data_IF_389876570294
#
_entry.id   IF_389876570294
#
_cell.length_a   1.000
_cell.length_b   1.000
_cell.length_c   1.000
_cell.angle_alpha   90.00
_cell.angle_beta   90.00
_cell.angle_gamma   90.00
#
_symmetry.space_group_name_H-M   'P 1'
#
loop_
_entity.id
_entity.type
_entity.pdbx_description
1 polymer ?
#
# COMPACT_ATOMS: atom_id res chain seq x y z
N UNK A 1 -31.29 41.69 -32.62
CA UNK A 1 -30.75 42.64 -32.20
C UNK A 1 -29.51 42.88 -33.09
N UNK A 2 -29.46 43.29 -34.21
CA UNK A 2 -28.93 43.31 -35.45
C UNK A 2 -27.47 43.58 -35.41
N UNK A 3 -27.34 45.07 -34.78
CA UNK A 3 -25.94 45.98 -34.81
C UNK A 3 -24.75 44.93 -33.56
N UNK A 4 -25.73 44.50 -32.82
CA UNK A 4 -24.82 43.86 -31.82
C UNK A 4 -24.00 42.55 -32.09
N UNK A 5 -22.58 42.43 -31.69
CA UNK A 5 -21.91 41.10 -32.13
C UNK A 5 -22.45 39.59 -30.94
N UNK A 6 -22.35 38.60 -31.71
CA UNK A 6 -22.50 37.43 -31.04
C UNK A 6 -21.90 37.18 -29.99
N UNK A 7 -20.43 37.09 -30.10
CA UNK A 7 -19.39 37.27 -28.63
C UNK A 7 -18.81 38.64 -28.55
N UNK A 8 -18.29 38.59 -27.43
CA UNK A 8 -17.75 39.92 -26.69
C UNK A 8 -16.04 39.21 -26.03
N UNK A 9 -15.21 39.84 -25.90
CA UNK A 9 -14.45 39.97 -25.48
C UNK A 9 -14.62 39.66 -23.78
N UNK A 10 -14.46 38.52 -22.90
CA UNK A 10 -14.09 38.40 -21.60
C UNK A 10 -14.13 39.71 -20.70
N UNK A 11 -14.65 40.33 -19.85
CA UNK A 11 -14.44 41.83 -19.08
C UNK A 11 -13.68 41.17 -17.92
N UNK A 12 -13.76 39.88 -17.47
CA UNK A 12 -12.97 38.89 -16.16
C UNK A 12 -11.64 38.72 -16.34
N UNK A 13 -11.52 39.07 -17.21
CA UNK A 13 -10.10 38.31 -17.88
C UNK A 13 -9.33 39.40 -18.08
N UNK A 14 -7.99 39.49 -17.93
CA UNK A 14 -6.96 40.13 -18.44
C UNK A 14 -5.72 39.97 -18.71
N UNK A 15 -4.51 40.07 -19.40
CA UNK A 15 -3.10 39.72 -20.19
C UNK A 15 -2.50 38.96 -18.22
N UNK A 16 -2.07 37.78 -18.83
CA UNK A 16 -1.12 37.28 -17.17
C UNK A 16 -0.03 38.57 -17.09
N UNK A 17 0.29 38.91 -15.65
CA UNK A 17 1.63 39.42 -15.62
C UNK A 17 2.98 38.77 -15.93
N UNK A 18 2.65 37.72 -16.78
CA UNK A 18 4.06 36.99 -17.08
C UNK A 18 4.06 36.85 -18.53
N UNK A 19 3.15 37.55 -19.24
CA UNK A 19 3.01 37.55 -20.36
C UNK A 19 3.97 38.21 -21.39
N UNK A 20 4.90 37.92 -22.46
CA UNK A 20 5.56 39.21 -23.07
C UNK A 20 5.10 39.19 -24.66
N UNK A 21 4.58 40.21 -24.93
CA UNK A 21 4.05 40.44 -26.66
C UNK A 21 4.92 40.57 -27.71
N UNK A 22 6.41 40.67 -27.39
CA UNK A 22 7.50 40.20 -28.09
C UNK A 22 7.83 38.94 -28.50
N UNK A 23 7.54 37.56 -27.22
CA UNK A 23 7.66 36.62 -27.24
C UNK A 23 6.68 35.61 -27.71
N UNK A 24 5.19 35.92 -26.79
CA UNK A 24 4.58 35.16 -27.10
C UNK A 24 2.96 35.90 -28.27
N UNK A 25 3.28 37.20 -28.09
CA UNK A 25 2.68 37.89 -29.28
C UNK A 25 1.32 38.72 -28.33
N UNK A 26 0.56 39.44 -29.55
CA UNK A 26 -0.82 40.18 -28.64
C UNK A 26 -1.31 39.40 -28.48
N UNK A 27 -1.55 40.16 -27.07
CA UNK A 27 -2.39 39.47 -26.25
C UNK A 27 -4.10 39.20 -26.65
N UNK A 28 -5.16 38.22 -27.13
CA UNK A 28 -5.97 38.30 -27.09
C UNK A 28 -6.92 37.66 -26.12
N UNK A 29 -8.23 38.41 -25.72
CA UNK A 29 -9.09 38.08 -24.95
C UNK A 29 -9.80 37.08 -25.21
N UNK A 30 -10.20 35.67 -24.41
CA UNK A 30 -11.20 35.06 -24.66
C UNK A 30 -12.70 35.50 -24.98
N UNK A 31 -12.92 35.09 -25.64
CA UNK A 31 -14.43 35.74 -26.56
C UNK A 31 -15.48 34.62 -25.96
N UNK A 32 -16.25 35.26 -25.37
CA UNK A 32 -17.83 34.48 -24.77
C UNK A 32 -18.92 35.24 -25.45
N UNK A 33 -20.15 34.42 -25.31
CA UNK A 33 -21.60 34.55 -25.95
C UNK A 33 -22.21 36.16 -25.11
N UNK A 34 -22.50 36.94 -26.12
CA UNK A 34 -22.88 38.24 -25.74
C UNK A 34 -23.98 38.23 -24.73
N UNK A 35 -23.94 38.53 -23.21
CA UNK A 35 -25.23 38.49 -23.23
C UNK A 35 -26.15 39.40 -23.02
N UNK A 36 -26.65 40.29 -24.11
CA UNK A 36 -27.64 40.64 -24.36
C UNK A 36 -28.35 40.02 -25.45
N UNK A 37 -27.80 39.04 -26.03
CA UNK A 37 -28.32 38.03 -27.13
C UNK A 37 -28.75 36.90 -26.56
N UNK A 38 -29.33 36.51 -24.96
CA UNK A 38 -30.11 35.29 -24.40
C UNK A 38 -31.50 35.67 -24.70
N UNK A 39 -31.96 36.88 -24.97
CA UNK A 39 -33.61 37.34 -25.05
C UNK A 39 -33.55 37.23 -26.07
N UNK A 40 -33.14 37.63 -27.44
CA UNK A 40 -33.70 37.90 -29.23
C UNK A 40 -32.66 37.82 -29.88
N UNK A 41 -31.65 37.07 -29.53
CA UNK A 41 -30.03 36.60 -30.86
C UNK A 41 -29.59 38.41 -31.12
N UNK A 42 -28.19 38.13 -31.80
CA UNK A 42 -27.64 39.11 -32.37
C UNK A 42 -27.08 38.73 -33.62
N UNK A 43 -26.62 39.74 -34.21
CA UNK A 43 -25.92 39.64 -35.62
C UNK A 43 -27.27 39.95 -36.44
N UNK A 44 -26.73 40.44 -37.50
CA UNK A 44 -27.54 40.47 -38.65
C UNK A 44 -28.06 38.81 -38.57
N UNK A 45 -29.58 38.63 -38.84
CA UNK A 45 -30.17 37.46 -38.73
C UNK A 45 -29.91 36.63 -40.23
N UNK A 46 -29.31 35.99 -40.83
CA UNK A 46 -29.07 34.90 -41.71
C UNK A 46 -30.36 33.93 -41.84
N UNK A 47 -31.04 33.39 -42.62
CA UNK A 47 -31.45 32.62 -43.23
C UNK A 47 -31.27 31.12 -43.13
N UNK A 48 -31.80 30.22 -42.07
CA UNK A 48 -31.40 29.04 -42.29
C UNK A 48 -31.08 28.38 -43.76
N UNK A 49 -30.07 27.68 -44.06
CA UNK A 49 -29.68 27.04 -45.40
C UNK A 49 -30.65 25.32 -45.69
N UNK A 50 -30.83 25.54 -46.67
CA UNK A 50 -31.65 24.27 -46.75
C UNK A 50 -31.24 23.43 -47.63
N UNK A 51 -31.05 22.11 -47.50
CA UNK A 51 -30.39 21.16 -48.77
C UNK A 51 -31.10 21.14 -50.11
N UNK A 52 -29.75 21.55 -51.02
CA UNK A 52 -30.58 21.88 -52.41
C UNK A 52 -30.52 20.44 -52.71
N UNK A 53 -31.69 19.96 -53.55
CA UNK A 53 -32.52 18.27 -53.74
C UNK A 53 -31.97 18.02 -55.33
N UNK A 54 -31.15 19.27 -56.19
CA UNK A 54 -30.67 19.10 -57.38
C UNK A 54 -29.28 18.85 -57.19
N UNK A 55 -28.87 19.33 -56.22
CA UNK A 55 -27.04 19.19 -55.86
C UNK A 55 -26.69 17.48 -55.56
N UNK A 56 -26.35 16.98 -57.22
CA UNK A 56 -25.90 15.51 -56.75
C UNK A 56 -24.37 15.08 -56.53
N UNK A 57 -23.94 15.98 -55.64
CA UNK A 57 -22.60 16.46 -55.23
C UNK A 57 -21.88 16.46 -56.26
N UNK A 58 -20.42 16.40 -56.03
CA UNK A 58 -19.39 16.48 -57.38
C UNK A 58 -19.46 15.09 -57.91
N UNK A 59 -19.16 15.43 -59.08
CA UNK A 59 -19.24 14.50 -59.89
C UNK A 59 -17.86 13.16 -59.72
N UNK A 60 -18.33 11.81 -59.18
CA UNK A 60 -16.70 10.94 -59.23
C UNK A 60 -17.20 10.11 -60.49
N UNK A 61 -15.79 9.74 -61.00
CA UNK A 61 -15.71 8.69 -61.98
C UNK A 61 -15.58 7.26 -61.44
N UNK A 62 -16.36 6.54 -61.69
CA UNK A 62 -15.87 5.01 -61.51
C UNK A 62 -14.42 4.35 -61.32
N UNK A 63 -14.46 3.73 -60.45
CA UNK A 63 -12.48 3.07 -60.46
C UNK A 63 -13.17 1.67 -60.99
N UNK A 64 -11.75 1.59 -61.86
CA UNK A 64 -11.92 0.37 -62.22
C UNK A 64 -10.61 -0.36 -62.10
N UNK A 65 -10.59 -1.67 -61.72
CA UNK A 65 -9.43 -2.46 -61.39
C UNK A 65 -8.17 -1.97 -62.51
N UNK A 66 -6.70 -1.83 -62.13
CA UNK A 66 -5.94 -1.61 -63.09
C UNK A 66 -5.16 -2.83 -63.59
N UNK A 67 -5.53 -3.76 -64.94
CA UNK A 67 -5.00 -4.44 -65.36
C UNK A 67 -3.51 -4.55 -65.19
N UNK A 68 -3.16 -3.76 -65.59
CA UNK A 68 -0.93 -3.14 -65.34
C UNK A 68 -0.66 -4.02 -63.57
N UNK A 69 -1.84 -4.16 -62.55
CA UNK A 69 -1.56 -4.18 -61.01
C UNK A 69 -0.72 -5.29 -60.97
N UNK A 70 0.07 -5.66 -61.29
CA UNK A 70 1.26 -6.76 -60.42
C UNK A 70 0.82 -7.53 -58.91
N UNK A 71 0.84 -6.19 -57.71
CA UNK A 71 0.11 -6.44 -56.99
C UNK A 71 1.58 -5.57 -56.19
N UNK A 72 1.16 -5.60 -54.39
CA UNK A 72 1.94 -5.33 -53.61
C UNK A 72 3.21 -5.67 -53.71
N UNK A 73 3.94 -3.87 -54.55
CA UNK A 73 5.93 -4.94 -54.86
C UNK A 73 6.31 -4.64 -53.01
N UNK A 74 6.93 -5.74 -53.55
CA UNK A 74 8.41 -6.17 -51.65
C UNK A 74 9.48 -6.27 -52.25
N UNK A 75 10.30 -6.15 -51.67
CA UNK A 75 11.46 -6.29 -51.87
C UNK A 75 12.64 -7.61 -52.21
N UNK A 76 13.08 -8.19 -53.26
CA UNK A 76 13.55 -9.63 -53.16
C UNK A 76 14.53 -10.10 -52.42
N UNK A 77 14.24 -11.20 -51.66
CA UNK A 77 14.84 -11.58 -50.23
C UNK A 77 16.09 -12.05 -50.93
N UNK A 78 16.94 -11.48 -50.31
CA UNK A 78 18.41 -12.01 -51.18
C UNK A 78 19.41 -12.07 -49.30
N UNK A 79 20.08 -13.85 -49.85
CA UNK A 79 21.06 -14.16 -48.58
C UNK A 79 21.52 -13.35 -48.31
N UNK A 80 21.88 -13.16 -46.48
CA UNK A 80 23.03 -12.55 -46.33
C UNK A 80 24.11 -13.19 -45.86
N UNK A 81 25.31 -12.73 -46.70
CA UNK A 81 26.53 -12.93 -46.52
C UNK A 81 27.48 -13.12 -45.13
N UNK A 82 26.28 -12.25 -44.22
CA UNK A 82 27.07 -12.16 -42.93
C UNK A 82 25.92 -12.89 -42.17
N UNK A 83 25.13 -14.10 -42.38
CA UNK A 83 24.19 -14.89 -42.01
C UNK A 83 25.25 -15.18 -40.91
N UNK A 84 25.05 -15.53 -40.00
CA UNK A 84 25.83 -16.95 -39.52
C UNK A 84 25.18 -18.37 -39.22
N UNK A 85 25.75 -18.53 -40.04
CA UNK A 85 25.59 -19.95 -40.48
C UNK A 85 26.06 -21.22 -40.05
N UNK A 86 25.46 -21.11 -38.41
CA UNK A 86 26.22 -22.48 -37.50
C UNK A 86 24.84 -22.27 -36.62
N UNK A 87 24.46 -23.39 -35.79
CA UNK A 87 24.14 -23.46 -34.16
C UNK A 87 25.37 -23.61 -33.71
N UNK A 88 25.52 -22.40 -33.30
CA UNK A 88 26.71 -22.52 -31.98
C UNK A 88 26.14 -23.76 -30.95
N UNK A 89 27.58 -24.83 -31.18
CA UNK A 89 27.20 -25.71 -30.84
C UNK A 89 27.18 -25.56 -28.80
N UNK A 90 27.73 -24.31 -28.19
CA UNK A 90 27.19 -24.08 -27.08
C UNK A 90 27.65 -22.59 -26.95
N UNK A 91 25.87 -21.96 -27.44
CA UNK A 91 26.14 -20.63 -27.25
C UNK A 91 26.11 -19.74 -25.92
N UNK A 92 25.73 -20.76 -24.99
CA UNK A 92 25.72 -20.60 -23.36
C UNK A 92 27.33 -20.59 -22.60
N UNK A 93 28.51 -21.03 -23.57
CA UNK A 93 29.36 -20.74 -23.49
C UNK A 93 30.48 -19.58 -23.50
N UNK A 94 29.75 -18.96 -22.75
CA UNK A 94 30.03 -17.63 -23.07
C UNK A 94 31.31 -16.98 -22.31
N UNK A 95 32.56 -15.67 -22.30
CA UNK A 95 33.73 -15.23 -21.65
C UNK A 95 33.27 -15.53 -19.82
N UNK A 96 34.65 -15.53 -19.83
CA UNK A 96 34.40 -15.43 -17.94
C UNK A 96 34.28 -14.38 -17.31
N UNK A 97 33.18 -14.29 -16.08
CA UNK A 97 32.34 -13.42 -15.85
C UNK A 97 32.99 -13.31 -14.84
N UNK A 98 33.85 -12.04 -15.14
CA UNK A 98 34.65 -11.22 -13.94
C UNK A 98 33.95 -10.54 -12.70
N UNK A 99 32.64 -10.98 -12.79
CA UNK A 99 32.09 -9.90 -11.71
C UNK A 99 30.60 -9.76 -12.12
N UNK A 100 30.00 -9.37 -11.07
CA UNK A 100 28.36 -9.17 -10.64
C UNK A 100 28.04 -7.46 -10.60
N UNK A 101 27.02 -6.86 -11.32
CA UNK A 101 27.05 -5.56 -11.43
C UNK A 101 24.94 -5.79 -11.11
N UNK A 102 24.69 -4.43 -10.43
CA UNK A 102 23.12 -4.73 -10.12
C UNK A 102 22.84 -2.89 -10.72
N UNK A 103 22.63 -2.95 -12.64
CA UNK A 103 22.23 -1.76 -13.03
C UNK A 103 20.50 -1.64 -12.75
N UNK A 104 19.93 -0.84 -12.80
CA UNK A 104 18.79 -0.29 -12.16
C UNK A 104 18.13 1.17 -12.25
N UNK A 105 17.26 1.52 -13.05
CA UNK A 105 16.70 2.99 -13.65
C UNK A 105 15.60 2.45 -12.64
N UNK A 106 15.54 3.82 -11.25
CA UNK A 106 13.69 3.81 -10.54
C UNK A 106 14.14 4.73 -9.95
N UNK A 107 12.60 5.10 -10.04
CA UNK A 107 11.74 6.38 -9.30
C UNK A 107 11.66 5.96 -7.75
N UNK A 108 11.82 4.45 -7.08
CA UNK A 108 11.10 4.35 -5.84
C UNK A 108 12.36 3.49 -4.76
N UNK A 109 12.38 4.13 -4.03
CA UNK A 109 13.54 3.21 -2.73
C UNK A 109 12.71 2.16 -2.21
N UNK A 110 13.55 1.60 -1.37
CA UNK A 110 12.91 0.44 -0.51
C UNK A 110 13.48 -1.39 -1.18
N UNK A 111 14.00 -1.07 -2.24
CA UNK A 111 14.19 -2.09 -3.32
C UNK A 111 15.38 -3.11 -2.75
N UNK A 112 15.48 -4.05 -1.89
CA UNK A 112 16.28 -4.87 -1.21
C UNK A 112 16.76 -6.18 -2.10
N UNK A 113 18.32 -6.33 -2.46
CA UNK A 113 18.53 -7.49 -3.14
C UNK A 113 19.52 -8.23 -2.06
N UNK A 114 19.54 -9.35 -2.17
CA UNK A 114 19.63 -10.65 -1.09
C UNK A 114 20.08 -11.62 -1.62
N UNK A 115 21.13 -12.44 -1.17
CA UNK A 115 21.06 -13.93 -1.59
C UNK A 115 21.76 -14.10 -2.59
N UNK A 116 22.43 -13.25 -3.30
CA UNK A 116 23.06 -13.67 -5.17
C UNK A 116 23.88 -14.58 -4.71
N UNK A 117 23.62 -15.69 -5.49
CA UNK A 117 24.65 -17.02 -6.13
C UNK A 117 24.76 -17.18 -7.01
N UNK A 118 25.87 -17.21 -7.48
CA UNK A 118 26.56 -17.95 -8.95
C UNK A 118 27.13 -19.36 -8.65
N UNK A 119 26.70 -20.33 -9.33
CA UNK A 119 26.71 -21.58 -9.13
C UNK A 119 26.40 -22.37 -10.41
N UNK A 120 26.72 -23.32 -10.93
CA UNK A 120 27.20 -24.52 -11.97
C UNK A 120 25.75 -25.62 -11.82
N UNK A 121 25.48 -25.89 -10.15
CA UNK A 121 25.19 -26.92 -10.01
C UNK A 121 24.04 -26.55 -9.04
N UNK A 122 22.87 -26.79 -10.10
CA UNK A 122 21.34 -26.54 -9.54
C UNK A 122 21.13 -27.08 -8.22
N UNK A 123 21.72 -28.13 -7.24
CA UNK A 123 21.52 -28.66 -6.13
C UNK A 123 21.86 -27.75 -5.02
N UNK A 124 23.03 -26.83 -5.52
CA UNK A 124 23.26 -25.93 -4.23
C UNK A 124 22.44 -24.48 -4.65
N UNK A 125 21.83 -24.30 -5.18
CA UNK A 125 21.01 -23.38 -5.74
C UNK A 125 19.55 -23.51 -5.23
N UNK A 126 19.07 -24.73 -5.25
CA UNK A 126 18.01 -25.66 -4.19
C UNK A 126 18.40 -25.27 -2.80
N UNK A 127 19.20 -25.82 -2.71
CA UNK A 127 19.49 -26.02 -0.98
C UNK A 127 19.59 -24.71 -0.48
N UNK A 128 20.67 -23.79 -0.76
CA UNK A 128 20.18 -22.06 -0.70
C UNK A 128 19.09 -21.79 -0.56
N UNK A 129 18.25 -21.86 -1.43
CA UNK A 129 16.59 -21.42 -1.69
C UNK A 129 15.73 -21.87 -0.95
N UNK A 130 15.99 -22.75 -0.91
CA UNK A 130 15.16 -23.92 0.36
C UNK A 130 15.65 -23.24 2.09
N UNK A 131 16.85 -22.66 2.18
CA UNK A 131 17.29 -23.11 3.32
C UNK A 131 17.43 -20.85 3.94
N UNK A 132 17.22 -20.03 2.53
CA UNK A 132 16.74 -18.43 2.77
C UNK A 132 15.66 -18.20 2.30
N UNK A 133 15.60 -17.99 1.16
CA UNK A 133 14.19 -17.57 0.12
C UNK A 133 13.43 -18.09 0.52
N UNK A 134 12.98 -19.68 0.55
CA UNK A 134 11.65 -20.58 0.67
C UNK A 134 11.37 -20.02 2.35
N UNK A 135 12.34 -19.99 3.28
CA UNK A 135 11.81 -19.92 4.49
C UNK A 135 11.83 -18.16 4.96
N UNK A 136 12.35 -17.08 4.64
CA UNK A 136 12.01 -15.91 4.43
C UNK A 136 10.23 -15.59 3.63
N UNK A 137 10.39 -16.21 2.96
CA UNK A 137 8.86 -16.26 2.13
C UNK A 137 8.18 -16.16 3.01
N UNK A 138 8.08 -17.91 3.98
CA UNK A 138 6.73 -17.60 4.64
C UNK A 138 6.86 -16.70 5.48
N UNK A 139 8.13 -16.78 6.06
CA UNK A 139 7.89 -15.73 7.37
C UNK A 139 7.46 -14.45 7.02
N UNK A 140 7.55 -13.78 5.78
CA UNK A 140 6.93 -12.49 4.79
C UNK A 140 4.99 -12.67 4.86
N UNK A 141 5.05 -13.97 4.75
CA UNK A 141 3.21 -14.42 4.37
C UNK A 141 2.96 -14.48 5.75
N UNK A 142 3.89 -15.15 6.72
CA UNK A 142 2.98 -15.02 7.87
C UNK A 142 3.26 -13.41 8.72
N UNK A 143 3.89 -12.39 8.27
CA UNK A 143 4.27 -11.32 8.97
C UNK A 143 2.99 -10.51 8.60
N UNK A 144 3.05 -10.37 7.05
CA UNK A 144 1.71 -9.92 5.82
C UNK A 144 0.26 -10.20 6.12
N UNK A 145 -0.25 -11.59 6.95
CA UNK A 145 -1.18 -11.19 8.10
C UNK A 145 -1.44 -11.12 9.25
N UNK A 146 -0.54 -10.45 9.71
CA UNK A 146 -0.05 -9.84 11.09
C UNK A 146 -1.63 -8.35 10.68
N UNK A 147 -2.03 -7.69 11.43
CA UNK A 147 -2.81 -6.92 11.29
C UNK A 147 -2.07 -4.80 11.62
N UNK A 148 -1.32 -4.46 10.82
CA UNK A 148 -1.15 -3.42 10.73
C UNK A 148 -1.63 -2.03 11.57
N UNK A 149 -1.52 -2.74 12.91
CA UNK A 149 -2.87 -1.58 13.99
C UNK A 149 -1.94 -0.47 14.07
N UNK A 150 -1.90 0.01 13.73
CA UNK A 150 -1.05 1.71 14.04
C UNK A 150 -2.07 2.54 15.12
N UNK A 151 -0.78 2.87 16.20
CA UNK A 151 -1.21 4.28 17.00
C UNK A 151 -1.91 5.12 16.98
N UNK A 152 -2.94 5.30 16.75
CA UNK A 152 -4.01 6.07 16.52
C UNK A 152 -3.20 7.55 18.09
N UNK A 153 -2.70 9.19 18.03
CA UNK A 153 -2.85 9.49 18.92
C UNK A 153 -4.03 9.98 19.91
N UNK A 154 -3.56 9.78 21.17
CA UNK A 154 -4.40 10.32 21.99
C UNK A 154 -4.66 9.06 22.75
N UNK A 155 -5.28 9.59 24.14
CA UNK A 155 -5.88 8.24 24.88
C UNK A 155 -6.69 7.25 24.45
N UNK A 156 -7.95 7.83 23.93
CA UNK A 156 -8.75 6.64 23.21
C UNK A 156 -7.81 5.78 22.22
N UNK A 157 -6.91 6.33 21.21
CA UNK A 157 -6.69 5.94 20.30
C UNK A 157 -5.55 4.81 20.75
N UNK A 158 -4.87 5.46 21.96
CA UNK A 158 -3.68 4.25 22.80
C UNK A 158 -4.62 3.32 23.28
N UNK A 159 -6.01 3.32 23.98
CA UNK A 159 -7.07 2.08 24.63
C UNK A 159 -7.86 0.93 23.57
N UNK A 160 -7.68 1.59 22.18
CA UNK A 160 -8.42 0.91 20.87
C UNK A 160 -6.76 0.04 20.69
N UNK A 161 -5.79 0.58 20.11
CA UNK A 161 -4.54 0.14 19.85
C UNK A 161 -4.34 -1.33 20.82
N UNK A 162 -4.58 -1.06 22.27
CA UNK A 162 -3.87 -1.93 23.31
C UNK A 162 -5.36 -2.97 23.21
N UNK A 163 -5.98 -2.31 23.33
CA UNK A 163 -7.53 -3.78 22.79
C UNK A 163 -7.29 -4.61 21.62
N UNK A 164 -7.38 -4.27 20.69
CA UNK A 164 -6.85 -4.88 19.21
C UNK A 164 -5.89 -5.53 19.30
N UNK A 165 -4.65 -5.63 19.81
CA UNK A 165 -3.73 -6.05 20.18
C UNK A 165 -4.26 -7.35 21.07
N UNK A 166 -4.93 -7.03 22.16
CA UNK A 166 -5.43 -8.06 23.05
C UNK A 166 -6.18 -8.95 22.43
N UNK A 167 -6.97 -8.28 21.43
CA UNK A 167 -8.18 -9.41 20.87
C UNK A 167 -7.37 -10.10 19.73
N UNK A 168 -6.30 -9.60 19.11
CA UNK A 168 -5.36 -10.31 18.29
C UNK A 168 -4.59 -11.37 18.44
N UNK A 169 -4.13 -11.10 20.11
CA UNK A 169 -3.27 -12.18 21.15
C UNK A 169 -4.40 -13.33 21.09
N UNK A 170 -5.32 -13.04 22.01
CA UNK A 170 -5.97 -14.18 22.22
C UNK A 170 -6.56 -14.50 21.00
N UNK A 171 -7.13 -14.25 19.81
CA UNK A 171 -7.49 -15.46 18.56
C UNK A 171 -6.72 -16.03 18.01
N UNK A 172 -5.03 -15.78 18.27
CA UNK A 172 -4.15 -16.33 17.54
C UNK A 172 -3.86 -17.54 18.79
N UNK A 173 -3.45 -16.79 20.03
CA UNK A 173 -2.91 -17.79 21.32
C UNK A 173 -4.52 -18.31 21.70
N UNK A 174 -5.58 -19.33 21.55
CA UNK A 174 -6.85 -19.36 21.68
C UNK A 174 -6.21 -20.78 23.21
N UNK A 175 -5.96 -21.30 22.87
CA UNK A 175 -5.52 -22.45 24.23
C UNK A 175 -4.54 -21.96 25.56
N UNK A 176 -3.49 -21.21 25.27
CA UNK A 176 -2.60 -20.41 26.23
C UNK A 176 -3.95 -19.93 26.74
N UNK A 177 -4.33 -18.60 26.23
CA UNK A 177 -5.38 -18.17 27.38
C UNK A 177 -6.56 -18.73 27.44
N UNK A 178 -7.02 -19.64 27.01
CA UNK A 178 -7.89 -20.62 27.65
C UNK A 178 -7.50 -21.55 29.11
N UNK A 179 -6.16 -21.85 29.20
CA UNK A 179 -4.94 -22.41 30.51
C UNK A 179 -5.09 -21.36 30.97
N UNK A 180 -4.97 -20.18 31.11
CA UNK A 180 -4.42 -18.76 31.98
C UNK A 180 -6.33 -18.45 32.25
N UNK A 181 -6.83 -18.57 31.05
CA UNK A 181 -8.60 -18.51 32.19
C UNK A 181 -9.03 -19.24 33.05
N UNK A 182 -8.83 -20.57 32.77
CA UNK A 182 -8.36 -21.98 33.69
C UNK A 182 -8.17 -22.11 34.51
N UNK A 183 -6.99 -21.97 34.85
CA UNK A 183 -5.87 -21.42 36.02
C UNK A 183 -6.34 -20.47 37.34
N UNK A 184 -6.40 -19.38 36.32
CA UNK A 184 -6.85 -18.17 37.21
C UNK A 184 -8.50 -17.85 37.82
N UNK A 185 -9.61 -18.37 36.66
CA UNK A 185 -10.83 -18.44 37.16
C UNK A 185 -11.23 -19.63 38.08
N UNK A 186 -11.03 -20.54 38.03
CA UNK A 186 -10.99 -22.23 38.88
C UNK A 186 -10.64 -22.05 40.47
N UNK A 187 -9.69 -21.01 40.79
CA UNK A 187 -9.42 -20.83 42.21
C UNK A 187 -10.18 -19.45 42.78
N UNK A 188 -10.99 -18.87 42.18
CA UNK A 188 -11.46 -17.94 42.44
C UNK A 188 -13.02 -17.54 42.63
N UNK A 189 -13.24 -18.70 41.75
CA UNK A 189 -15.07 -19.56 41.85
C UNK A 189 -14.82 -20.26 43.62
N UNK A 190 -13.81 -21.23 43.59
CA UNK A 190 -13.99 -21.96 44.58
C UNK A 190 -13.51 -21.41 45.95
N UNK A 191 -12.73 -19.69 46.03
CA UNK A 191 -13.01 -19.05 47.19
C UNK A 191 -14.10 -18.43 47.30
N UNK A 192 -14.71 -17.54 46.16
CA UNK A 192 -15.66 -16.62 46.43
C UNK A 192 -17.34 -17.82 47.12
N UNK A 193 -17.41 -18.86 46.13
CA UNK A 193 -18.20 -19.66 46.60
C UNK A 193 -18.52 -20.65 47.77
N UNK A 194 -17.55 -20.63 48.34
CA UNK A 194 -17.26 -21.05 49.57
C UNK A 194 -17.58 -20.68 51.12
N UNK A 195 -18.87 -18.85 50.81
CA UNK A 195 -18.80 -18.34 52.15
C UNK A 195 -20.31 -18.73 52.73
N UNK A 196 -20.34 -18.99 53.86
CA UNK A 196 -21.69 -18.85 54.56
C UNK A 196 -21.56 -18.85 56.21
N UNK A 197 -23.21 -18.25 56.78
CA UNK A 197 -22.56 -17.18 57.95
C UNK A 197 -22.85 -17.94 59.58
N UNK A 198 -21.66 -16.86 59.80
CA UNK A 198 -21.46 -17.54 61.64
C UNK A 198 -23.33 -16.93 62.22
N UNK A 199 -23.58 -17.43 63.36
CA UNK A 199 -24.79 -17.46 64.06
C UNK A 199 -24.49 -18.35 65.66
N UNK A 200 -23.41 -17.38 66.77
CA UNK A 200 -24.15 -16.75 68.13
C UNK A 200 -23.79 -17.96 69.09
N UNK A 201 -22.82 -18.13 69.89
CA UNK A 201 -23.40 -18.44 71.71
C UNK A 201 -23.42 -19.47 72.21
N UNK A 202 -22.44 -19.84 72.86
CA UNK A 202 -22.44 -21.05 74.17
C UNK A 202 -21.78 -21.80 75.13
N UNK A 203 -21.51 -21.57 76.09
CA UNK A 203 -20.47 -22.16 77.37
C UNK A 203 -21.78 -23.33 77.91
N UNK A 204 -21.43 -24.04 78.75
CA UNK A 204 -19.85 -23.90 79.69
C UNK A 204 -19.24 -25.60 78.94
N UNK A 205 -18.52 -26.52 79.41
CA UNK A 205 -18.23 -26.41 80.93
C UNK A 205 -16.67 -26.50 80.84
N UNK A 206 -16.46 -27.39 82.16
CA UNK A 206 -14.71 -27.82 81.99
C UNK A 206 -14.64 -29.41 82.87
N UNK A 207 -13.46 -29.96 82.13
CA UNK A 207 -12.84 -31.07 83.67
C UNK A 207 -11.33 -31.18 82.96
N UNK A 208 -10.45 -31.64 83.55
CA UNK A 208 -9.08 -32.19 83.23
C UNK A 208 -8.83 -33.78 83.97
N UNK A 209 -7.59 -34.20 83.56
CA UNK A 209 -5.80 -33.57 82.71
C UNK A 209 -5.38 -34.80 82.54
N UNK A 210 -4.30 -35.28 81.25
CA UNK A 210 -2.95 -35.46 81.72
C UNK A 210 -1.49 -34.96 80.66
N UNK A 211 -0.76 -34.96 81.33
CA UNK A 211 0.92 -34.28 80.98
C UNK A 211 1.05 -35.49 79.84
N UNK A 212 2.44 -35.04 78.68
CA UNK A 212 3.69 -34.82 79.35
C UNK A 212 4.17 -33.97 78.16
N UNK A 213 5.37 -33.28 78.71
CA UNK A 213 6.72 -32.66 78.23
C UNK A 213 7.30 -32.91 76.83
N UNK A 214 7.58 -31.62 75.50
CA UNK A 214 8.63 -30.94 75.71
C UNK A 214 9.30 -31.82 74.64
N UNK A 215 10.52 -31.00 73.91
CA UNK A 215 11.46 -29.92 73.53
C UNK A 215 11.04 -29.56 71.90
N UNK A 216 11.00 -28.37 72.03
CA UNK A 216 12.58 -27.31 71.78
C UNK A 216 13.10 -28.06 70.53
N UNK A 217 14.04 -27.69 69.74
CA UNK A 217 14.55 -26.38 69.52
C UNK A 217 14.34 -25.87 67.59
N UNK A 218 14.34 -24.84 67.47
CA UNK A 218 15.58 -23.45 67.48
C UNK A 218 16.27 -23.76 65.78
N UNK A 219 16.74 -22.78 65.08
CA UNK A 219 16.65 -21.71 64.64
C UNK A 219 16.64 -21.17 63.53
N UNK A 220 15.73 -19.86 62.74
CA UNK A 220 15.76 -18.42 62.66
C UNK A 220 16.55 -17.39 62.07
N UNK A 221 16.33 -17.28 61.37
CA UNK A 221 16.83 -15.61 60.11
C UNK A 221 18.06 -16.05 59.20
N UNK A 222 18.23 -15.16 58.37
CA UNK A 222 18.38 -13.74 57.68
C UNK A 222 19.62 -13.51 57.47
N UNK A 223 19.29 -12.99 56.20
CA UNK A 223 18.73 -11.35 55.76
C UNK A 223 19.78 -10.44 55.12
N UNK A 224 18.55 -9.77 53.90
CA UNK A 224 19.26 -8.40 53.13
C UNK A 224 20.55 -8.38 52.59
N UNK A 225 21.19 -7.33 51.66
CA UNK A 225 20.76 -6.78 50.50
C UNK A 225 22.34 -6.02 49.92
N UNK A 226 21.76 -5.58 48.63
CA UNK A 226 22.41 -4.58 48.23
C UNK A 226 21.59 -3.84 46.72
N UNK A 227 22.59 -2.87 46.17
CA UNK A 227 21.60 -2.54 45.22
C UNK A 227 22.58 -1.65 44.49
N UNK A 228 22.40 -1.36 42.64
CA UNK A 228 22.47 -0.20 41.89
C UNK A 228 23.83 -0.21 40.81
N UNK A 229 23.06 -0.20 39.67
CA UNK A 229 23.80 1.28 38.93
C UNK A 229 23.09 1.70 37.25
N UNK A 230 22.79 2.51 37.10
CA UNK A 230 22.56 3.40 35.75
C UNK A 230 23.82 3.56 34.81
N UNK A 231 23.60 3.84 33.89
CA UNK A 231 24.77 4.54 32.76
C UNK A 231 23.91 4.62 31.49
N UNK A 232 23.59 5.99 31.27
CA UNK A 232 23.18 7.16 29.32
C UNK A 232 23.64 8.26 29.60
N UNK A 233 23.90 8.63 27.99
CA UNK A 233 22.69 8.60 27.17
C UNK A 233 23.59 7.73 25.76
N UNK A 234 23.80 8.16 24.44
CA UNK A 234 22.89 9.78 23.95
C UNK A 234 21.94 9.36 22.79
N UNK A 235 21.72 10.60 22.91
CA UNK A 235 20.13 10.40 21.86
C UNK A 235 20.89 10.83 20.53
N UNK A 236 20.08 10.73 19.13
CA UNK A 236 19.94 11.11 18.12
C UNK A 236 18.71 11.79 17.48
N UNK A 237 18.20 13.07 17.13
CA UNK A 237 17.29 13.45 16.42
C UNK A 237 16.74 12.52 15.50
N UNK A 238 15.20 13.07 15.47
CA UNK A 238 14.41 12.72 15.19
C UNK A 238 13.77 14.14 13.68
N UNK A 239 13.83 13.40 12.57
CA UNK A 239 13.19 14.50 11.61
C UNK A 239 12.15 13.94 10.83
N UNK A 240 11.14 15.14 10.90
CA UNK A 240 10.01 15.03 10.26
C UNK A 240 9.57 14.80 8.94
N UNK A 241 7.95 13.72 8.91
CA UNK A 241 7.71 13.02 8.15
C UNK A 241 6.89 13.87 7.38
N UNK A 242 6.61 13.81 5.89
CA UNK A 242 5.74 14.26 4.73
C UNK A 242 4.32 13.86 5.04
N UNK A 243 3.55 14.63 4.39
CA UNK A 243 2.50 13.98 4.48
C UNK A 243 1.64 13.86 3.74
N UNK A 244 0.85 12.41 3.33
CA UNK A 244 -0.02 11.62 2.18
C UNK A 244 -0.85 12.18 1.45
N UNK A 245 -0.63 11.99 0.05
CA UNK A 245 -1.64 12.27 -0.89
C UNK A 245 -3.17 12.38 -0.80
N UNK A 246 -4.04 12.67 -1.20
CA UNK A 246 -5.71 12.02 -1.08
C UNK A 246 -5.72 11.66 -2.16
N UNK A 247 -6.93 10.52 -1.86
CA UNK A 247 -7.03 9.73 -2.99
C UNK A 247 -7.85 9.75 -3.95
N UNK A 248 -7.72 8.92 -5.11
CA UNK A 248 -8.98 9.79 -6.53
C UNK A 248 -9.50 8.39 -6.19
N UNK A 249 -11.11 8.76 -6.68
CA UNK A 249 -12.48 7.51 -6.30
C UNK A 249 -11.76 6.87 -8.08
N UNK A 250 -11.82 5.73 -8.05
CA UNK A 250 -12.04 4.58 -9.41
C UNK A 250 -13.49 4.42 -9.70
N UNK A 251 -13.60 4.96 -11.06
CA UNK A 251 -15.12 5.06 -11.94
C UNK A 251 -15.36 3.71 -12.00
N UNK A 252 -15.75 2.94 -11.54
CA UNK A 252 -16.30 1.12 -12.77
C UNK A 252 -17.12 1.48 -13.45
N UNK A 253 -16.91 0.37 -15.05
CA UNK A 253 -16.94 0.57 -15.93
C UNK A 253 -18.40 -0.93 -15.69
N UNK A 254 -19.39 -0.87 -16.29
CA UNK A 254 -20.51 -1.85 -16.42
C UNK A 254 -19.88 -2.74 -17.96
N UNK A 255 -20.01 -3.89 -17.97
CA UNK A 255 -20.51 -4.67 -19.25
C UNK A 255 -21.32 -4.87 -19.48
N UNK A 256 -21.80 -4.82 -20.28
CA UNK A 256 -23.08 -5.82 -20.95
C UNK A 256 -22.43 -7.13 -21.82
#
# INVERSE_FOLDING_TARGET
>A
LEDEPLEVPDPAVSAPTDWDEDEDGEWEPPMIANPACKSAGCGNWKPPMIDNPAYKGKWVQQKIDNPEYIGVWNPVQIDNPAYVTKHDPAPHAMAPIGGVGIELWTMQDGILFDNILITSDLKIAQELAANTFDKRVAAEKEAAKRPQIERKPGFLGSVEYYVSHGVFFAMGHKLEVLCALLLGLLPILFLCCRSSPQKARGLPSVEEPSEVEEEAEGEAEGAADAPAKEEEMPVVEAVPAPKAPSGKKGRTKRAD
#
